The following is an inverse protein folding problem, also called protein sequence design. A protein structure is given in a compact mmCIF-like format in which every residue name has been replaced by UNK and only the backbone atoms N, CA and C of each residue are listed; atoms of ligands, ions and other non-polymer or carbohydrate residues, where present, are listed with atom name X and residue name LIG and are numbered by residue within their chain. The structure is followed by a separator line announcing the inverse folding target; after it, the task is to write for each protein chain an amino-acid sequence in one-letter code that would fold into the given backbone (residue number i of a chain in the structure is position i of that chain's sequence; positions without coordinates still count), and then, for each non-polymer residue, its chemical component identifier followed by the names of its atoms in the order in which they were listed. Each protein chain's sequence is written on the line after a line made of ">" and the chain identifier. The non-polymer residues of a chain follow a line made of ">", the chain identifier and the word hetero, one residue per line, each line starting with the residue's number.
data_IF_015050599339
#
_entry.id   IF_015050599339
#
_cell.length_a   1.000
_cell.length_b   1.000
_cell.length_c   1.000
_cell.angle_alpha   90.00
_cell.angle_beta   90.00
_cell.angle_gamma   90.00
#
_symmetry.space_group_name_H-M   'P 1'
#
loop_
_entity.id
_entity.type
_entity.pdbx_description
1 polymer ?
#
# COMPACT_ATOMS: atom_id res chain seq x y z
N UNK A 1 -10.66 6.65 -2.75
CA UNK A 1 -11.44 6.11 -2.72
C UNK A 1 -12.88 6.85 -2.06
N UNK A 2 -13.79 7.14 -2.78
CA UNK A 2 -15.02 7.43 -1.68
C UNK A 2 -16.63 6.35 -2.27
N UNK A 3 -16.72 5.71 -1.46
CA UNK A 3 -17.61 4.36 -1.26
C UNK A 3 -18.92 4.62 -0.42
N UNK A 4 -20.10 4.50 -0.73
CA UNK A 4 -21.16 4.62 -0.09
C UNK A 4 -20.64 3.90 1.18
N UNK A 5 -20.50 4.65 2.77
CA UNK A 5 -20.34 4.59 3.75
C UNK A 5 -19.15 4.20 4.50
N UNK A 6 -17.93 4.48 3.14
CA UNK A 6 -16.59 3.88 3.60
C UNK A 6 -15.61 4.49 2.30
N UNK A 7 -14.50 5.23 3.19
CA UNK A 7 -13.22 5.36 2.53
C UNK A 7 -12.40 4.73 2.59
N UNK A 8 -11.84 4.51 1.68
CA UNK A 8 -10.97 3.59 0.91
C UNK A 8 -9.39 3.98 0.33
N UNK A 9 -8.87 3.64 1.41
CA UNK A 9 -7.15 4.66 0.82
C UNK A 9 -5.78 3.20 0.42
N UNK A 10 -5.61 4.07 -1.14
CA UNK A 10 -4.60 3.16 -1.88
C UNK A 10 -3.37 3.12 -1.37
N UNK A 11 -2.39 2.28 -0.94
CA UNK A 11 -0.68 2.68 -0.08
C UNK A 11 -0.05 2.03 -1.16
N UNK A 12 1.09 2.85 -1.18
CA UNK A 12 2.58 2.80 -1.97
C UNK A 12 2.95 2.02 -1.00
N UNK A 13 4.20 0.80 -0.80
CA UNK A 13 5.12 0.26 -0.25
C UNK A 13 6.36 0.45 -0.97
N UNK A 14 6.57 1.12 -2.02
CA UNK A 14 7.77 0.98 -3.00
C UNK A 14 8.07 2.59 -4.10
N UNK A 15 8.84 2.74 -4.48
CA UNK A 15 8.98 3.66 -5.69
C UNK A 15 9.33 2.97 -6.87
N UNK A 16 8.48 2.50 -7.78
CA UNK A 16 8.64 1.50 -8.29
C UNK A 16 7.94 0.01 -7.88
N UNK A 17 8.49 -0.73 -8.98
CA UNK A 17 8.56 -2.56 -8.21
C UNK A 17 9.12 -3.14 -9.02
N UNK A 18 9.42 -4.16 -8.68
CA UNK A 18 10.79 -5.08 -8.79
C UNK A 18 9.99 -6.65 -9.68
N UNK A 19 8.74 -6.48 -9.29
CA UNK A 19 7.63 -7.50 -9.93
C UNK A 19 7.71 -7.75 -11.47
N UNK A 20 7.98 -6.79 -12.07
CA UNK A 20 7.73 -6.52 -13.31
C UNK A 20 6.29 -7.63 -13.94
N UNK A 21 5.56 -6.82 -13.61
CA UNK A 21 4.26 -7.25 -14.30
C UNK A 21 4.08 -6.87 -15.43
N UNK A 22 4.15 -7.27 -16.79
CA UNK A 22 3.77 -6.56 -17.66
C UNK A 22 2.93 -5.82 -18.44
N UNK A 23 1.08 -5.86 -17.31
CA UNK A 23 -0.06 -5.15 -17.73
C UNK A 23 0.28 -4.29 -16.85
N UNK A 24 1.38 -3.86 -15.86
CA UNK A 24 1.35 -2.47 -14.64
C UNK A 24 2.50 -1.90 -14.98
N UNK A 25 1.94 -0.66 -14.99
CA UNK A 25 2.87 0.87 -14.79
C UNK A 25 3.97 0.59 -13.69
N UNK A 26 3.99 0.46 -13.01
CA UNK A 26 4.43 0.50 -11.62
C UNK A 26 5.71 -0.55 -12.07
N UNK A 27 5.20 -2.02 -12.79
CA UNK A 27 6.11 -2.71 -12.63
C UNK A 27 7.11 -2.38 -13.86
N UNK A 28 6.84 -2.02 -15.12
CA UNK A 28 7.60 -1.54 -16.17
C UNK A 28 8.63 -0.63 -15.55
N UNK A 29 8.64 0.36 -14.84
CA UNK A 29 9.32 1.48 -14.19
C UNK A 29 10.87 0.35 -13.51
N UNK A 30 10.59 -0.86 -13.15
CA UNK A 30 11.13 -1.36 -12.23
C UNK A 30 11.14 -0.77 -10.53
N UNK A 31 12.81 -0.98 -9.92
CA UNK A 31 12.16 -0.51 -8.93
C UNK A 31 13.28 0.68 -8.83
N UNK A 32 13.13 1.88 -7.66
CA UNK A 32 13.96 2.67 -7.26
C UNK A 32 14.08 2.70 -6.16
N UNK A 33 13.46 2.64 -5.26
CA UNK A 33 13.31 2.58 -3.62
C UNK A 33 12.82 1.98 -3.10
N UNK A 34 12.46 1.26 -1.62
CA UNK A 34 12.06 1.05 -0.87
C UNK A 34 11.49 2.06 -0.12
N UNK A 35 10.03 1.95 0.13
CA UNK A 35 9.50 3.00 1.42
C UNK A 35 9.49 2.95 2.89
N UNK A 36 9.77 3.99 3.61
CA UNK A 36 10.45 3.67 5.11
C UNK A 36 8.65 3.71 5.77
N UNK A 37 8.42 3.15 6.78
CA UNK A 37 7.41 3.18 7.78
C UNK A 37 6.81 4.50 7.79
N UNK A 38 7.69 5.72 7.89
CA UNK A 38 7.26 6.80 7.74
C UNK A 38 6.54 7.45 6.51
N UNK A 39 6.90 7.14 5.67
CA UNK A 39 6.57 7.61 4.06
C UNK A 39 5.28 6.73 3.78
N UNK A 40 5.29 5.22 4.07
CA UNK A 40 4.06 4.65 4.28
C UNK A 40 2.93 5.09 5.19
N UNK A 41 2.95 5.40 6.20
CA UNK A 41 2.24 6.17 7.16
C UNK A 41 1.76 7.71 6.93
N UNK A 42 2.43 8.74 5.82
CA UNK A 42 2.52 9.55 5.38
C UNK A 42 1.12 9.90 5.22
N UNK A 43 1.04 8.82 3.36
CA UNK A 43 -0.29 9.00 2.76
C UNK A 43 -1.48 8.77 3.56
N UNK A 44 -1.16 8.40 4.47
CA UNK A 44 -2.59 7.97 5.44
C UNK A 44 -3.10 9.19 6.13
N UNK A 45 -1.85 9.94 6.61
CA UNK A 45 -2.35 11.27 7.51
C UNK A 45 -2.20 11.97 6.38
N UNK A 46 -2.26 12.15 5.30
CA UNK A 46 -2.24 13.19 4.71
C UNK A 46 -3.94 12.89 3.35
N UNK A 47 -4.02 11.89 3.66
CA UNK A 47 -5.77 11.57 2.83
C UNK A 47 -6.96 11.50 4.17
N UNK A 48 -5.96 11.04 5.20
CA UNK A 48 -7.20 11.86 6.70
C UNK A 48 -7.66 13.54 6.64
N UNK A 49 -6.86 14.11 5.83
CA UNK A 49 -7.04 15.86 6.14
C UNK A 49 -8.11 15.75 4.82
N UNK A 50 -8.46 15.32 4.04
CA UNK A 50 -9.23 15.38 2.95
C UNK A 50 -10.53 14.32 3.30
N UNK A 51 -10.25 13.12 4.01
CA UNK A 51 -11.36 12.47 4.21
C UNK A 51 -11.16 11.20 5.65
N UNK A 52 -12.06 11.20 6.51
CA UNK A 52 -11.59 9.81 7.32
C UNK A 52 -11.57 8.72 6.45
N UNK A 53 -10.49 7.83 7.23
CA UNK A 53 -10.07 7.30 5.98
C UNK A 53 -10.64 5.72 6.89
N UNK A 54 -11.33 4.98 6.33
CA UNK A 54 -11.52 3.55 7.24
C UNK A 54 -11.10 2.35 7.03
N UNK A 55 -10.76 2.33 5.56
CA UNK A 55 -9.87 0.94 4.62
C UNK A 55 -8.74 1.51 4.26
N UNK A 56 -7.04 0.62 4.14
CA UNK A 56 -6.35 0.67 3.64
C UNK A 56 -5.90 -0.55 2.73
N UNK A 57 -5.47 -0.54 1.39
CA UNK A 57 -5.29 -1.24 0.92
C UNK A 57 -3.87 -1.02 0.28
N UNK A 58 -2.80 -2.50 0.02
CA UNK A 58 -1.66 -2.09 0.06
C UNK A 58 -1.60 -2.57 -1.67
N UNK A 59 -2.28 -1.79 -2.93
CA UNK A 59 -2.34 -2.08 -3.85
C UNK A 59 -1.68 -1.11 -4.85
N UNK A 60 -0.98 0.30 -3.95
CA UNK A 60 -0.11 1.22 -4.74
C UNK A 60 0.55 1.26 -5.35
N UNK A 61 1.93 1.34 -5.39
CA UNK A 61 3.13 1.30 -6.26
C UNK A 61 4.16 -0.10 -5.16
N UNK A 62 4.76 -1.01 -5.62
CA UNK A 62 5.44 -1.80 -5.48
C UNK A 62 4.82 -2.68 -4.62
N UNK A 63 5.54 -3.75 -4.54
CA UNK A 63 5.39 -5.54 -4.08
C UNK A 63 5.26 -5.41 -2.46
N UNK A 64 4.76 -4.96 -1.71
CA UNK A 64 4.37 -5.07 0.26
C UNK A 64 4.99 -6.08 1.03
N UNK A 65 5.41 -7.28 0.31
CA UNK A 65 5.94 -8.70 0.63
C UNK A 65 7.65 -8.02 0.86
N UNK A 66 8.21 -7.34 -0.20
CA UNK A 66 9.39 -7.41 -0.61
C UNK A 66 9.71 -6.11 0.42
N UNK A 67 8.91 -5.52 0.33
CA UNK A 67 9.35 -3.99 2.02
C UNK A 67 8.59 -4.69 2.78
N UNK A 68 9.01 -5.84 3.90
CA UNK A 68 8.29 -6.79 4.75
C UNK A 68 8.49 -5.88 6.03
N UNK A 69 9.34 -5.58 6.33
CA UNK A 69 9.90 -4.94 8.00
C UNK A 69 9.25 -3.29 8.26
N UNK A 70 9.34 -2.48 7.04
CA UNK A 70 8.58 -1.48 6.88
C UNK A 70 7.21 -1.20 6.88
N UNK A 71 6.55 -2.20 5.59
CA UNK A 71 5.18 -2.42 5.52
C UNK A 71 4.54 -2.72 7.33
N UNK A 72 5.15 -4.12 8.10
CA UNK A 72 4.76 -4.53 9.29
C UNK A 72 4.68 -3.26 10.45
N UNK A 73 5.56 -2.38 9.99
CA UNK A 73 5.73 -1.59 11.12
C UNK A 73 4.49 -0.72 10.59
N UNK A 74 4.21 -0.13 9.54
CA UNK A 74 2.93 0.75 9.13
C UNK A 74 1.97 0.11 9.41
N UNK A 75 1.85 -1.21 8.87
CA UNK A 75 0.04 -1.99 9.70
C UNK A 75 0.41 -1.36 11.03
N UNK A 76 0.96 -1.83 12.36
CA UNK A 76 1.04 -1.90 13.24
C UNK A 76 0.50 -0.32 14.06
N UNK A 77 1.55 0.67 13.17
CA UNK A 77 1.02 2.05 13.35
C UNK A 77 -0.60 2.37 13.32
N UNK A 78 -0.51 2.06 11.97
CA UNK A 78 -1.80 2.12 11.88
C UNK A 78 -3.18 1.67 12.75
N UNK A 79 -2.99 0.26 13.32
CA UNK A 79 -4.05 -0.24 13.96
C UNK A 79 -4.04 0.58 15.89
N UNK A 80 -2.22 0.81 15.84
CA UNK A 80 -2.51 1.18 17.54
C UNK A 80 -2.69 3.27 17.21
N UNK A 81 -2.11 3.61 16.42
CA UNK A 81 -1.72 5.18 16.89
C UNK A 81 -3.16 5.53 15.61
N UNK A 82 -3.30 5.02 14.50
CA UNK A 82 -4.87 5.41 14.04
C UNK A 82 -5.98 4.89 14.26
N UNK A 83 -5.60 4.08 15.03
CA UNK A 83 -6.98 2.99 15.48
C UNK A 83 -8.02 2.80 14.26
N UNK A 84 -7.16 2.17 13.09
CA UNK A 84 -8.03 1.44 12.17
C UNK A 84 -7.91 -0.19 12.74
N UNK A 85 -9.18 -0.80 12.72
CA UNK A 85 -9.22 -2.42 13.20
C UNK A 85 -8.37 -3.09 11.74
N UNK A 86 -7.34 -4.21 12.25
CA UNK A 86 -6.75 -5.04 10.97
C UNK A 86 -7.52 -5.32 9.96
N UNK A 87 -8.78 -5.86 10.35
CA UNK A 87 -9.40 -6.20 9.26
C UNK A 87 -10.28 -5.23 8.11
N UNK A 88 -9.79 -3.89 7.73
CA UNK A 88 -9.73 -2.99 7.29
C UNK A 88 -8.33 -3.02 6.51
N UNK A 89 -7.64 -3.54 6.79
CA UNK A 89 -6.36 -3.44 6.11
C UNK A 89 -6.18 -4.75 5.26
N UNK A 90 -6.08 -4.61 4.42
CA UNK A 90 -5.73 -5.76 2.61
C UNK A 90 -4.25 -5.49 2.44
N UNK A 91 -3.78 -6.45 2.99
CA UNK A 91 -2.12 -6.54 1.93
C UNK A 91 -2.34 -7.46 0.21
N UNK A 92 -1.86 -6.99 -0.74
CA UNK A 92 -1.99 -7.62 -1.92
C UNK A 92 -0.46 -7.64 -1.76
N UNK A 93 -0.35 -9.42 -2.84
CA UNK A 93 0.92 -9.62 -3.06
C UNK A 93 0.65 -10.32 -4.18
N UNK A 94 2.59 -10.13 -5.48
CA UNK A 94 2.46 -11.10 -6.49
C UNK A 94 2.59 -12.62 -5.79
N UNK A 95 2.66 -12.95 -4.88
CA UNK A 95 2.87 -13.92 -4.15
C UNK A 95 4.71 -14.61 -3.64
N UNK A 96 4.89 -13.82 -2.85
CA UNK A 96 6.22 -13.77 -1.99
C UNK A 96 6.69 -14.83 -1.01
N UNK A 97 6.01 -16.37 -1.24
CA UNK A 97 5.45 -17.21 -0.49
C UNK A 97 5.92 -17.34 0.95
N UNK A 98 7.31 -17.04 1.47
CA UNK A 98 7.86 -17.10 2.52
C UNK A 98 7.66 -16.04 3.40
N UNK A 99 6.86 -14.85 2.92
CA UNK A 99 6.40 -13.65 3.59
C UNK A 99 5.10 -13.73 3.54
N UNK A 100 4.51 -14.57 2.82
CA UNK A 100 2.58 -14.96 3.17
C UNK A 100 2.69 -15.67 4.29
N UNK A 101 3.69 -16.89 4.46
CA UNK A 101 3.40 -17.81 5.46
C UNK A 101 3.69 -16.93 6.76
N UNK A 102 4.46 -15.90 7.50
CA UNK A 102 5.17 -14.47 7.68
C UNK A 102 3.82 -14.05 8.18
N UNK A 103 3.21 -13.02 7.38
CA UNK A 103 2.64 -12.47 7.70
C UNK A 103 1.10 -12.95 8.07
N UNK A 104 1.30 -14.10 8.10
CA UNK A 104 0.06 -14.89 8.66
C UNK A 104 -0.15 -15.15 10.04
N UNK A 105 0.96 -15.37 10.76
CA UNK A 105 1.69 -14.97 12.08
C UNK A 105 2.09 -14.24 12.64
N UNK A 106 2.33 -12.93 11.59
CA UNK A 106 2.99 -11.56 12.51
C UNK A 106 2.03 -10.45 12.42
N UNK A 107 0.75 -11.06 11.75
CA UNK A 107 -0.36 -9.61 11.51
C UNK A 107 -1.69 -10.78 10.60
N UNK A 108 -2.03 -11.99 12.13
CA UNK A 108 -3.16 -12.66 11.79
C UNK A 108 -4.41 -11.95 11.31
N UNK A 109 -4.52 -10.61 11.73
CA UNK A 109 -6.26 -10.09 11.03
C UNK A 109 -6.14 -9.16 10.27
N UNK A 110 -5.01 -8.84 9.40
CA UNK A 110 -4.97 -7.94 8.28
C UNK A 110 -5.51 -8.84 7.21
N UNK A 111 -6.13 -8.65 6.23
CA UNK A 111 -6.25 -9.75 5.17
C UNK A 111 -5.84 -9.46 4.08
N UNK A 112 -5.48 -10.88 3.34
CA UNK A 112 -4.56 -10.97 2.14
C UNK A 112 -5.54 -10.66 0.87
N UNK A 113 -4.64 -10.22 -0.84
CA UNK A 113 -5.39 -10.26 -1.15
C UNK A 113 -4.31 -10.95 -2.30
N UNK A 114 -5.02 -12.16 -3.17
CA UNK A 114 -3.40 -12.28 -3.76
C UNK A 114 -3.97 -12.12 -5.21
N UNK A 115 -2.94 -11.19 -5.86
CA UNK A 115 -2.86 -11.21 -7.34
C UNK A 115 -1.79 -12.66 -7.84
N UNK A 116 -3.38 -13.04 -8.43
CA UNK A 116 -3.22 -14.47 -9.31
C UNK A 116 -2.92 -14.07 -10.94
N UNK A 117 -3.90 -13.66 -11.31
CA UNK A 117 -4.05 -12.95 -12.58
C UNK A 117 -4.22 -14.22 -13.68
N UNK A 118 -3.51 -15.49 -13.78
CA UNK A 118 -2.97 -16.71 -14.48
C UNK A 118 -3.82 -18.08 -13.85
N UNK A 119 -4.09 -18.88 -14.25
CA UNK A 119 -4.48 -20.49 -13.58
C UNK A 119 -3.59 -21.17 -13.79
N UNK A 120 -2.49 -21.32 -14.45
CA UNK A 120 -1.06 -21.91 -14.80
C UNK A 120 0.32 -20.83 -14.50
N UNK A 121 0.81 -22.07 -14.25
CA UNK A 121 2.43 -21.63 -14.08
C UNK A 121 2.90 -20.23 -15.35
N UNK A 122 2.74 -21.31 -16.87
CA UNK A 122 2.99 -21.20 -17.85
C UNK A 122 2.40 -19.69 -18.58
N UNK A 123 1.19 -19.49 -18.36
CA UNK A 123 -0.02 -17.61 -18.85
C UNK A 123 0.30 -16.81 -17.59
N UNK A 124 1.38 -17.61 -15.92
CA UNK A 124 1.53 -16.63 -15.21
C UNK A 124 2.85 -15.65 -15.66
N UNK A 125 3.94 -16.84 -16.01
CA UNK A 125 4.82 -16.64 -16.19
C UNK A 125 5.08 -15.49 -17.66
N UNK A 126 4.07 -15.76 -18.63
CA UNK A 126 3.98 -14.60 -19.92
C UNK A 126 3.88 -13.16 -19.10
N UNK A 127 2.52 -13.28 -18.21
CA UNK A 127 2.36 -11.98 -17.38
C UNK A 127 3.05 -11.00 -16.60
N UNK A 128 3.34 -11.84 -15.71
CA UNK A 128 4.90 -12.12 -14.58
C UNK A 128 5.97 -12.58 -14.38
N UNK A 129 6.89 -12.09 -15.40
CA UNK A 129 7.78 -12.80 -15.47
C UNK A 129 8.75 -13.51 -14.33
N UNK A 130 8.39 -12.49 -13.19
CA UNK A 130 9.35 -12.84 -11.29
C UNK A 130 8.46 -14.33 -11.01
N UNK A 131 7.46 -14.68 -11.40
CA UNK A 131 6.43 -15.90 -11.09
C UNK A 131 7.43 -17.39 -10.93
N UNK A 132 8.45 -17.29 -12.15
CA UNK A 132 9.39 -18.08 -12.46
C UNK A 132 9.81 -18.64 -10.90
N UNK A 133 10.48 -17.73 -10.10
CA UNK A 133 10.75 -17.71 -8.99
C UNK A 133 10.00 -18.21 -7.68
N UNK A 134 8.39 -18.43 -8.08
CA UNK A 134 7.12 -18.43 -7.30
C UNK A 134 5.95 -19.75 -8.01
N UNK A 135 6.96 -20.38 -7.99
CA UNK A 135 5.75 -21.70 -8.83
C UNK A 135 4.54 -21.82 -8.36
N UNK A 136 3.03 -22.08 -9.13
CA UNK A 136 1.88 -21.80 -8.57
C UNK A 136 1.82 -22.85 -7.69
N UNK A 137 2.09 -24.25 -7.62
CA UNK A 137 1.92 -25.19 -7.14
C UNK A 137 2.07 -24.54 -5.17
N UNK A 138 3.20 -24.34 -5.15
CA UNK A 138 3.84 -23.81 -3.75
C UNK A 138 3.44 -23.16 -2.92
N UNK A 139 2.85 -21.35 -4.37
CA UNK A 139 2.00 -20.40 -4.18
C UNK A 139 0.56 -20.95 -3.47
N UNK A 140 0.12 -21.62 -4.42
CA UNK A 140 -1.67 -22.44 -3.95
C UNK A 140 -1.16 -22.98 -2.41
N UNK A 141 -0.23 -24.00 -2.15
CA UNK A 141 0.06 -24.43 -0.94
C UNK A 141 -0.01 -23.10 0.41
N UNK A 142 1.07 -22.17 0.06
CA UNK A 142 1.00 -21.06 1.13
C UNK A 142 -0.23 -20.33 1.63
N UNK A 143 -1.19 -20.26 0.51
CA UNK A 143 -2.62 -19.76 0.78
C UNK A 143 -3.73 -20.72 1.14
N UNK A 144 -3.69 -21.80 0.92
CA UNK A 144 -4.08 -22.84 1.89
C UNK A 144 -3.36 -22.85 3.56
N UNK A 145 -2.31 -23.07 3.48
CA UNK A 145 -1.42 -22.71 4.80
C UNK A 145 -2.27 -21.52 5.71
N UNK A 146 -2.20 -20.51 4.98
CA UNK A 146 -2.84 -18.95 5.89
C UNK A 146 -4.40 -19.02 5.70
N UNK A 147 -5.30 -19.74 4.79
CA UNK A 147 -6.35 -20.43 5.15
C UNK A 147 -6.74 -20.99 6.13
N UNK A 148 -5.97 -22.17 6.28
CA UNK A 148 -6.17 -23.04 7.37
C UNK A 148 -5.77 -22.63 8.92
N UNK A 149 -5.09 -21.44 8.80
CA UNK A 149 -4.64 -20.67 10.50
C UNK A 149 -6.10 -20.28 11.13
N UNK A 150 -7.40 -19.96 10.42
CA UNK A 150 -8.42 -19.40 10.94
C UNK A 150 -9.75 -20.14 10.61
N UNK A 151 -10.46 -20.79 10.71
CA UNK A 151 -11.71 -20.60 10.35
C UNK A 151 -12.89 -19.87 9.75
N UNK A 152 -13.39 -19.44 9.12
CA UNK A 152 -14.13 -18.76 8.04
C UNK A 152 -12.91 -17.46 7.23
N UNK A 153 -11.74 -17.86 7.57
CA UNK A 153 -10.71 -16.78 6.58
C UNK A 153 -11.14 -17.07 5.20
N UNK A 154 -10.97 -15.74 4.75
CA UNK A 154 -11.21 -15.45 3.11
C UNK A 154 -9.93 -15.15 2.49
N UNK A 155 -9.72 -15.45 1.40
CA UNK A 155 -8.05 -14.92 0.93
C UNK A 155 -9.08 -14.38 -0.29
N UNK A 156 -9.08 -12.26 -0.78
CA UNK A 156 -9.20 -12.14 -1.93
C UNK A 156 -8.06 -12.96 -3.11
N UNK A 157 -8.81 -13.08 -4.28
CA UNK A 157 -7.94 -13.06 -5.28
C UNK A 157 -8.24 -12.49 -6.34
N UNK A 158 -7.42 -11.35 -6.87
CA UNK A 158 -7.52 -10.40 -7.38
C UNK A 158 -6.96 -10.92 -9.23
N UNK A 159 -8.04 -10.83 -10.36
CA UNK A 159 -7.43 -11.08 -11.39
C UNK A 159 -7.58 -10.67 -12.51
N UNK A 160 -6.57 -9.68 -13.13
CA UNK A 160 -6.54 -8.54 -13.85
C UNK A 160 -6.79 -9.68 -15.22
N UNK A 161 -8.39 -8.89 -15.69
CA UNK A 161 -8.25 -9.68 -17.06
C UNK A 161 -7.81 -8.79 -18.29
N UNK A 162 -6.90 -9.57 -19.45
CA UNK A 162 -6.60 -9.19 -20.39
C UNK A 162 -7.12 -9.96 -21.92
N UNK A 163 -7.87 -9.36 -22.23
CA UNK A 163 -8.51 -9.56 -23.86
C UNK A 163 -7.10 -10.62 -24.67
N UNK A 164 -7.58 -11.94 -25.07
CA UNK A 164 -7.13 -12.71 -25.64
C UNK A 164 -6.05 -13.58 -24.93
N UNK A 165 -5.65 -13.35 -24.08
CA UNK A 165 -4.38 -13.86 -22.90
C UNK A 165 -4.95 -14.42 -22.13
N UNK A 166 -5.90 -14.10 -21.40
CA UNK A 166 -5.82 -14.52 -20.08
C UNK A 166 -7.75 -14.63 -19.78
N UNK A 167 -8.33 -14.31 -20.48
CA UNK A 167 -9.77 -14.70 -20.65
C UNK A 167 -11.24 -15.35 -21.51
N UNK A 168 -10.20 -16.46 -21.81
CA UNK A 168 -10.73 -17.44 -22.51
C UNK A 168 -11.68 -18.09 -21.41
N UNK A 169 -12.81 -19.20 -21.87
CA UNK A 169 -14.03 -19.69 -21.16
C UNK A 169 -13.07 -20.79 -20.59
N UNK A 170 -12.21 -21.77 -21.27
CA UNK A 170 -11.29 -22.89 -21.22
C UNK A 170 -10.50 -22.48 -20.03
N UNK A 171 -9.87 -21.65 -20.14
CA UNK A 171 -9.03 -20.21 -18.96
C UNK A 171 -10.00 -20.25 -18.01
N UNK A 172 -11.43 -20.11 -17.76
CA UNK A 172 -12.27 -19.60 -16.62
C UNK A 172 -12.08 -21.10 -15.74
N UNK A 173 -12.58 -22.13 -16.35
CA UNK A 173 -12.21 -23.31 -16.04
C UNK A 173 -11.50 -24.01 -15.29
N UNK A 174 -10.02 -23.52 -16.05
CA UNK A 174 -8.99 -24.26 -15.29
C UNK A 174 -9.06 -23.30 -14.28
N UNK A 175 -9.34 -22.10 -14.32
CA UNK A 175 -9.20 -21.52 -12.42
C UNK A 175 -10.32 -21.67 -11.83
N UNK A 176 -11.58 -21.88 -12.30
CA UNK A 176 -12.25 -22.27 -11.29
C UNK A 176 -11.93 -24.03 -10.38
N UNK A 177 -11.26 -24.43 -11.66
CA UNK A 177 -10.80 -26.09 -10.76
C UNK A 177 -9.33 -25.77 -9.89
N UNK A 178 -8.44 -24.56 -10.14
CA UNK A 178 -7.77 -24.42 -8.92
C UNK A 178 -8.02 -24.06 -7.84
N UNK A 179 -9.45 -23.10 -7.65
CA UNK A 179 -10.00 -22.25 -7.27
C UNK A 179 -10.65 -23.30 -5.64
N UNK A 180 -11.58 -23.82 -6.64
CA UNK A 180 -12.20 -24.80 -6.11
C UNK A 180 -12.19 -25.47 -4.56
N UNK A 181 -12.46 -25.58 -3.69
CA UNK A 181 -12.69 -26.07 -2.12
C UNK A 181 -11.63 -24.98 -1.63
N UNK A 182 -11.86 -23.49 -2.04
CA UNK A 182 -10.67 -22.74 -1.22
C UNK A 182 -11.63 -21.70 -0.76
N UNK A 183 -11.75 -21.28 0.07
CA UNK A 183 -12.48 -20.19 1.07
C UNK A 183 -11.47 -19.04 0.16
N UNK A 184 -11.76 -18.67 -1.12
CA UNK A 184 -11.88 -17.34 -1.65
C UNK A 184 -13.21 -16.52 -2.43
N UNK A 185 -12.44 -15.25 -2.91
CA UNK A 185 -13.35 -14.34 -3.03
C UNK A 185 -12.54 -14.14 -4.69
N UNK A 186 -13.13 -14.41 -5.69
CA UNK A 186 -12.45 -14.03 -7.13
C UNK A 186 -12.88 -12.30 -7.43
N UNK A 187 -12.19 -11.70 -7.63
CA UNK A 187 -12.20 -10.47 -7.88
C UNK A 187 -11.38 -10.12 -9.21
N UNK A 188 -12.44 -9.94 -10.29
CA UNK A 188 -12.08 -9.76 -11.99
C UNK A 188 -12.07 -8.38 -12.29
N UNK A 189 -10.92 -7.38 -12.42
CA UNK A 189 -10.40 -6.49 -12.68
C UNK A 189 -10.48 -6.27 -13.95
N UNK A 190 -11.32 -5.76 -14.87
CA UNK A 190 -11.09 -5.37 -16.44
C UNK A 190 -10.22 -4.34 -16.41
N UNK A 191 -9.16 -4.80 -17.73
CA UNK A 191 -7.62 -4.19 -17.20
C UNK A 191 -8.17 -2.55 -18.17
N UNK A 192 -7.63 -1.88 -17.09
CA UNK A 192 -7.29 -0.29 -17.25
C UNK A 192 -6.51 -0.11 -18.33
N UNK A 193 -6.72 0.57 -19.62
CA UNK A 193 -5.82 0.96 -20.29
C UNK A 193 -4.73 1.86 -18.99
N UNK A 194 -3.19 1.44 -19.81
CA UNK A 194 -2.13 2.27 -19.13
C UNK A 194 -1.48 3.14 -20.53
N UNK A 195 -0.81 4.30 -19.74
CA UNK A 195 0.10 4.34 -20.89
C UNK A 195 1.54 4.13 -21.35
N UNK A 196 1.52 3.14 -20.75
CA UNK A 196 2.47 1.99 -20.83
C UNK A 196 2.30 1.37 -22.46
N UNK A 197 3.53 1.14 -23.35
CA UNK A 197 3.71 0.55 -24.70
C UNK A 197 3.34 -1.14 -24.56
N UNK A 198 2.47 -1.61 -23.16
CA UNK A 198 1.49 -3.09 -23.24
C UNK A 198 0.65 -3.04 -24.61
N UNK A 199 0.43 -3.95 -25.02
CA UNK A 199 -0.45 -4.48 -26.42
C UNK A 199 -1.47 -4.99 -25.36
N UNK A 200 -1.87 -5.01 -24.44
CA UNK A 200 -3.01 -5.45 -23.90
C UNK A 200 -4.10 -4.50 -23.91
N UNK A 201 -5.50 -5.26 -23.88
CA UNK A 201 -6.83 -4.79 -23.88
C UNK A 201 -7.59 -5.13 -22.74
N UNK A 202 -8.63 -4.52 -22.95
CA UNK A 202 -9.86 -5.13 -21.62
C UNK A 202 -10.31 -6.22 -22.60
N UNK A 203 -11.12 -7.05 -22.00
CA UNK A 203 -12.02 -7.61 -22.89
C UNK A 203 -13.06 -7.01 -23.14
N UNK A 204 -14.28 -7.85 -23.66
CA UNK A 204 -15.21 -6.96 -23.86
C UNK A 204 -16.24 -7.62 -22.83
N UNK A 205 -17.30 -6.49 -22.07
CA UNK A 205 -18.70 -7.03 -21.63
C UNK A 205 -19.01 -8.15 -21.31
N UNK A 206 -19.13 -8.66 -22.43
CA UNK A 206 -19.92 -10.04 -22.81
C UNK A 206 -18.53 -11.04 -21.87
N UNK A 207 -17.79 -11.04 -22.98
CA UNK A 207 -16.66 -11.74 -22.47
C UNK A 207 -16.18 -12.19 -20.89
N UNK A 208 -16.39 -11.07 -20.04
CA UNK A 208 -16.13 -10.84 -18.53
C UNK A 208 -17.52 -11.69 -18.18
N UNK A 209 -18.48 -11.12 -18.75
CA UNK A 209 -19.76 -12.05 -17.78
C UNK A 209 -20.02 -13.14 -18.12
N UNK A 210 -19.40 -14.14 -19.13
CA UNK A 210 -19.50 -15.05 -19.60
C UNK A 210 -18.18 -15.92 -19.24
N UNK A 211 -16.81 -15.43 -18.58
CA UNK A 211 -15.99 -15.94 -17.40
C UNK A 211 -16.47 -15.82 -16.62
N UNK A 212 -17.24 -15.00 -15.70
CA UNK A 212 -17.93 -14.77 -14.76
C UNK A 212 -18.83 -15.83 -14.21
N UNK A 213 -19.83 -16.21 -14.92
CA UNK A 213 -21.14 -17.20 -15.15
C UNK A 213 -19.92 -18.17 -14.43
N UNK A 214 -19.20 -18.58 -15.63
CA UNK A 214 -18.27 -20.10 -15.68
C UNK A 214 -17.54 -20.24 -13.89
N UNK A 215 -17.14 -18.79 -13.46
CA UNK A 215 -16.45 -19.07 -12.04
C UNK A 215 -18.28 -19.29 -10.94
N UNK A 216 -18.63 -18.84 -11.21
CA UNK A 216 -20.12 -19.02 -10.22
C UNK A 216 -20.58 -20.13 -10.70
N UNK A 217 -21.43 -20.43 -11.51
CA UNK A 217 -22.14 -21.65 -12.06
C UNK A 217 -21.70 -22.88 -11.67
N UNK A 218 -20.80 -24.03 -12.80
CA UNK A 218 -20.46 -24.67 -12.09
C UNK A 218 -19.37 -25.26 -11.04
N UNK A 219 -18.85 -24.17 -10.62
CA UNK A 219 -17.89 -24.12 -9.58
C UNK A 219 -17.96 -23.56 -8.30
N UNK A 220 -19.03 -23.14 -8.19
CA UNK A 220 -19.43 -22.15 -7.30
C UNK A 220 -18.91 -21.36 -6.23
N UNK A 221 -17.98 -20.62 -7.68
CA UNK A 221 -17.20 -19.93 -6.48
C UNK A 221 -17.65 -17.93 -5.64
N UNK A 222 -17.32 -17.80 -5.56
CA UNK A 222 -17.54 -16.28 -5.26
C UNK A 222 -16.97 -14.99 -6.28
N UNK A 223 -17.27 -14.49 -6.94
CA UNK A 223 -16.83 -14.02 -8.06
C UNK A 223 -17.82 -11.94 -8.23
N UNK A 224 -16.69 -11.07 -8.41
CA UNK A 224 -17.44 -10.06 -8.36
C UNK A 224 -16.41 -9.35 -9.73
N UNK A 225 -17.59 -8.71 -10.80
CA UNK A 225 -16.84 -7.85 -11.53
C UNK A 225 -16.11 -6.24 -11.04
N UNK A 226 -15.15 -6.12 -10.75
CA UNK A 226 -14.54 -4.80 -10.10
C UNK A 226 -15.26 -3.21 -10.87
N UNK A 227 -15.75 -2.20 -10.62
CA UNK A 227 -15.69 -1.15 -11.55
C UNK A 227 -14.56 -0.62 -11.61
N UNK A 228 -14.39 -0.13 -12.18
CA UNK A 228 -13.40 1.23 -12.74
C UNK A 228 -13.23 2.21 -12.17
N UNK A 229 -12.62 2.59 -11.17
CA UNK A 229 -12.30 4.30 -10.44
C UNK A 229 -11.47 5.03 -10.88
N UNK A 230 -11.43 5.90 -10.77
CA UNK A 230 -10.07 6.94 -11.18
C UNK A 230 -9.53 6.44 -12.25
N UNK A 231 -9.87 5.62 -13.52
CA UNK A 231 -9.04 6.13 -14.55
C UNK A 231 -9.07 6.77 -15.37
N UNK A 232 -10.06 8.11 -14.97
CA UNK A 232 -9.87 9.39 -15.74
C UNK A 232 -8.93 10.05 -15.59
N UNK A 233 -8.05 10.19 -14.39
CA UNK A 233 -6.71 10.83 -13.82
C UNK A 233 -5.94 9.64 -13.23
N UNK A 234 -5.16 8.80 -13.83
CA UNK A 234 -4.67 7.67 -13.84
C UNK A 234 -4.57 7.29 -12.71
N UNK A 235 -5.69 6.77 -11.68
CA UNK A 235 -5.70 6.83 -10.12
C UNK A 235 -6.81 5.16 -10.37
N UNK A 236 -6.54 4.38 -11.14
CA UNK A 236 -6.75 2.99 -11.92
C UNK A 236 -5.85 2.20 -10.90
N UNK A 237 -5.89 0.65 -10.99
CA UNK A 237 -4.68 -0.08 -10.22
C UNK A 237 -3.92 -0.51 -11.73
N UNK A 238 -2.85 -0.05 -11.67
CA UNK A 238 -1.69 -0.62 -12.34
C UNK A 238 -1.40 0.71 -13.01
N UNK A 239 -2.16 1.79 -13.17
CA UNK A 239 -1.67 3.19 -13.85
C UNK A 239 -0.55 4.00 -13.03
N UNK A 240 -0.51 3.60 -11.62
CA UNK A 240 0.51 4.54 -10.95
C UNK A 240 1.64 4.49 -11.51
N UNK A 241 2.50 5.72 -12.56
CA UNK A 241 3.45 5.48 -13.17
C UNK A 241 3.98 6.89 -12.91
N UNK A 242 5.08 7.33 -12.05
CA UNK A 242 5.80 8.87 -12.39
C UNK A 242 5.65 9.07 -13.70
N UNK A 243 4.98 10.48 -13.83
CA UNK A 243 5.10 11.16 -14.82
C UNK A 243 6.07 12.46 -15.09
N UNK A 244 7.05 12.82 -15.63
CA UNK A 244 7.61 13.67 -15.34
C UNK A 244 6.81 15.25 -15.38
N UNK A 245 6.86 15.97 -13.79
CA UNK A 245 5.96 16.98 -13.43
C UNK A 245 5.98 17.99 -14.58
N UNK A 246 5.46 18.80 -15.52
CA UNK A 246 5.60 20.08 -15.66
C UNK A 246 5.67 21.08 -14.21
N UNK A 247 6.75 21.66 -14.39
CA UNK A 247 6.59 22.87 -13.64
C UNK A 247 5.23 23.67 -13.30
N UNK A 248 5.20 23.92 -12.38
CA UNK A 248 3.55 24.30 -11.58
C UNK A 248 2.56 23.57 -11.28
N UNK A 249 2.72 22.13 -11.34
CA UNK A 249 1.46 21.52 -10.71
C UNK A 249 1.33 21.34 -9.44
N UNK A 250 -0.24 21.82 -8.58
CA UNK A 250 -0.20 21.95 -7.37
C UNK A 250 -0.49 20.26 -6.35
N UNK A 251 0.74 20.44 -5.77
CA UNK A 251 0.67 18.87 -5.12
C UNK A 251 -0.34 18.90 -3.99
N UNK A 252 -0.47 17.19 -3.43
CA UNK A 252 -1.48 16.96 -2.45
C UNK A 252 -0.87 18.01 -0.75
N UNK A 253 -0.24 18.11 -0.46
CA UNK A 253 0.70 19.06 0.53
C UNK A 253 0.01 20.82 -0.10
N UNK A 254 -0.24 20.71 -1.21
CA UNK A 254 -1.21 22.25 -1.44
C UNK A 254 -2.65 22.11 -0.94
N UNK A 255 -3.64 20.83 -0.69
CA UNK A 255 -4.62 20.75 -0.89
C UNK A 255 -5.28 20.58 0.89
N UNK A 256 -4.33 20.72 1.71
CA UNK A 256 -4.82 21.21 3.13
C UNK A 256 -5.72 23.03 3.05
N UNK A 257 -6.48 23.10 4.36
CA UNK A 257 -6.61 24.33 4.40
C UNK A 257 -5.44 25.26 4.74
N UNK A 258 -5.78 26.09 3.81
CA UNK A 258 -4.18 27.06 4.31
C UNK A 258 -4.40 27.99 5.18
N UNK A 259 -3.63 27.88 5.98
CA UNK A 259 -3.41 28.59 7.04
C UNK A 259 -3.14 30.17 6.77
N UNK A 260 -4.06 30.97 6.82
CA UNK A 260 -3.48 32.71 6.61
C UNK A 260 -2.57 32.84 6.70
N UNK A 261 -1.33 33.26 5.69
CA UNK A 261 -0.38 33.91 6.39
C UNK A 261 -0.48 35.05 7.12
N UNK A 262 -0.45 35.52 8.16
CA UNK A 262 -0.62 36.69 8.55
C UNK A 262 0.04 37.50 7.41
N UNK A 263 -0.27 39.04 7.37
CA UNK A 263 0.17 39.29 6.03
C UNK A 263 1.80 40.12 6.63
N UNK A 264 3.05 39.56 6.23
CA UNK A 264 4.25 40.36 6.39
C UNK A 264 4.43 41.57 6.25
N UNK A 265 4.48 42.31 7.17
CA UNK A 265 4.23 43.46 7.02
C UNK A 265 6.18 44.16 6.18
N UNK A 266 5.63 44.72 5.00
CA UNK A 266 7.12 44.74 4.47
C UNK A 266 7.54 46.28 5.09
N UNK A 267 8.30 46.48 6.01
CA UNK A 267 9.74 47.37 6.56
C UNK A 267 10.28 48.18 5.26
N UNK A 268 10.13 49.40 4.96
CA UNK A 268 10.67 50.41 4.56
C UNK A 268 11.17 51.03 5.59
N UNK A 269 12.44 52.04 5.50
CA UNK A 269 13.20 52.49 6.38
C UNK A 269 12.46 54.00 6.46
N UNK A 270 13.05 54.26 7.90
CA UNK A 270 11.93 55.33 8.67
C UNK A 270 12.56 56.67 8.04
N UNK A 271 11.42 57.59 7.83
CA UNK A 271 11.61 59.08 8.38
C UNK A 271 9.99 59.54 9.00
N UNK A 272 10.25 60.32 10.52
CA UNK A 272 9.03 61.43 10.57
C UNK A 272 8.32 60.89 11.59
N UNK A 273 8.34 61.10 12.63
CA UNK A 273 7.31 61.81 13.76
C UNK A 273 5.87 61.56 14.13
N UNK A 274 5.79 61.54 15.24
CA UNK A 274 4.83 61.68 16.23
C UNK A 274 3.71 61.15 16.90
N UNK A 275 3.16 61.32 18.09
CA UNK A 275 2.98 60.72 18.98
C UNK A 275 1.02 60.30 19.26
N UNK A 276 0.43 59.26 19.74
CA UNK A 276 0.30 59.23 20.38
C UNK A 276 -0.60 58.17 21.01
N UNK A 277 -0.53 57.64 22.21
CA UNK A 277 -1.30 56.83 23.49
C UNK A 277 -2.28 55.88 23.30
N UNK A 278 -2.26 54.63 24.00
CA UNK A 278 -3.34 54.21 25.11
C UNK A 278 -4.01 52.65 24.74
N UNK A 279 -3.45 51.64 25.51
CA UNK A 279 -3.85 50.86 26.34
C UNK A 279 -5.22 50.23 25.62
N UNK A 280 -5.46 48.79 25.23
CA UNK A 280 -6.04 47.75 26.22
C UNK A 280 -5.75 46.65 26.08
N UNK A 281 -5.62 45.50 27.21
CA UNK A 281 -5.17 44.50 27.35
C UNK A 281 -6.07 43.12 26.10
N UNK A 282 -4.95 41.99 26.32
CA UNK A 282 -6.02 41.11 25.08
C UNK A 282 -6.63 40.09 25.91
N UNK A 283 -7.72 39.47 25.44
CA UNK A 283 -8.49 38.38 26.17
C UNK A 283 -7.69 36.93 25.81
N UNK A 284 -7.28 36.28 26.77
CA UNK A 284 -7.07 35.13 26.29
C UNK A 284 -7.83 33.82 25.93
N UNK A 285 -7.72 33.57 24.53
CA UNK A 285 -8.56 32.04 24.46
C UNK A 285 -7.10 31.09 24.46
N UNK A 286 -7.74 29.86 25.44
CA UNK A 286 -6.63 28.97 25.58
C UNK A 286 -6.52 27.77 24.68
N UNK A 287 -5.67 28.00 23.97
CA UNK A 287 -5.23 26.56 22.87
C UNK A 287 -3.36 25.77 23.53
N UNK A 288 -3.03 26.27 24.75
CA UNK A 288 -1.73 25.73 25.04
C UNK A 288 -1.67 24.04 25.52
N UNK A 289 -3.07 23.50 25.69
CA UNK A 289 -3.16 22.18 26.47
C UNK A 289 -2.48 21.37 25.52
N UNK A 290 -3.18 21.38 24.25
CA UNK A 290 -2.46 20.21 23.44
C UNK A 290 -0.62 19.72 22.44
N UNK A 291 -0.58 21.03 22.24
CA UNK A 291 1.02 21.37 22.29
C UNK A 291 2.21 20.90 23.39
N UNK A 292 1.71 21.57 24.35
CA UNK A 292 1.81 21.52 25.88
C UNK A 292 1.88 19.58 25.59
N UNK A 293 1.13 19.16 26.22
CA UNK A 293 0.79 17.76 25.96
C UNK A 293 1.97 16.65 24.74
N UNK A 294 2.00 17.34 23.81
CA UNK A 294 2.91 16.76 22.73
C UNK A 294 4.18 17.07 23.09
N UNK A 295 4.94 18.27 23.45
CA UNK A 295 6.35 18.94 24.09
C UNK A 295 6.18 17.97 25.03
N UNK A 296 5.45 17.56 26.21
CA UNK A 296 5.43 17.20 27.43
C UNK A 296 6.22 15.47 27.17
N UNK A 297 5.14 15.29 25.86
CA UNK A 297 5.52 13.46 25.84
C UNK A 297 6.82 13.51 24.75
N UNK A 298 7.49 14.59 23.98
CA UNK A 298 8.62 14.24 23.42
C UNK A 298 10.21 14.35 24.07
N UNK A 299 9.57 15.28 25.63
CA UNK A 299 10.77 15.83 26.15
C UNK A 299 10.71 14.29 27.47
N UNK A 300 9.70 13.23 27.57
CA UNK A 300 9.61 12.69 28.52
C UNK A 300 9.94 11.29 27.83
N UNK A 301 10.04 11.58 26.94
CA UNK A 301 10.56 10.17 26.04
C UNK A 301 11.96 10.18 24.83
N UNK A 302 12.87 11.11 25.02
CA UNK A 302 13.74 12.03 24.55
C UNK A 302 14.90 11.08 25.53
N UNK A 303 15.18 10.83 26.70
CA UNK A 303 15.81 9.94 27.49
C UNK A 303 15.62 8.29 26.86
N UNK A 304 14.46 8.01 26.60
CA UNK A 304 14.23 6.43 26.53
C UNK A 304 14.84 6.14 24.93
N UNK A 305 14.44 7.18 24.23
CA UNK A 305 15.16 6.78 22.78
C UNK A 305 16.51 7.14 22.66
N UNK A 306 16.92 7.78 23.32
CA UNK A 306 18.88 8.24 23.36
C UNK A 306 19.32 7.17 24.11
N UNK A 307 19.01 5.99 24.88
CA UNK A 307 19.65 5.06 25.82
C UNK A 307 19.11 3.84 24.65
N UNK A 308 18.29 4.15 23.95
CA UNK A 308 17.74 2.62 22.41
C UNK A 308 18.88 2.95 21.39
N UNK A 309 19.23 4.23 21.23
CA UNK A 309 20.38 4.59 20.07
C UNK A 309 21.89 4.01 20.51
N UNK A 310 21.61 4.24 21.99
CA UNK A 310 23.48 4.07 22.27
C UNK A 310 23.95 2.66 22.86
N UNK A 311 22.59 1.90 23.36
CA UNK A 311 22.17 0.27 23.53
C UNK A 311 22.81 -0.24 22.18
N UNK A 312 21.94 -0.06 20.72
CA UNK A 312 22.28 -0.60 19.82
C UNK A 312 23.82 -0.15 19.06
N UNK A 313 24.40 0.84 19.44
CA UNK A 313 25.26 0.87 19.02
C UNK A 313 26.97 0.18 19.89
N UNK A 314 26.45 0.46 21.22
CA UNK A 314 27.19 -0.53 22.23
C UNK A 314 27.25 -1.89 21.71
N UNK A 315 26.20 -2.25 21.25
CA UNK A 315 26.00 -3.96 20.60
C UNK A 315 27.16 -4.28 19.35
N UNK A 316 26.44 -3.26 18.48
CA UNK A 316 27.79 -3.36 17.22
C UNK A 316 28.48 -2.63 17.33
N UNK A 317 29.37 -2.23 18.42
CA UNK A 317 31.09 -2.38 18.58
C UNK A 317 30.94 -3.42 19.07
N UNK A 318 30.78 -3.64 19.66
CA UNK A 318 30.84 -5.31 21.17
C UNK A 318 31.08 -6.45 19.93
N UNK A 319 29.75 -6.69 18.68
CA UNK A 319 30.06 -7.52 17.97
C UNK A 319 31.24 -7.31 16.83
N UNK A 320 31.96 -5.98 16.73
CA UNK A 320 32.64 -6.09 16.00
C UNK A 320 33.84 -6.31 16.86
N UNK A 321 34.42 -6.18 18.09
CA UNK A 321 35.19 -6.46 18.42
C UNK A 321 35.55 -7.96 18.39
N UNK A 322 34.61 -8.76 18.91
CA UNK A 322 34.38 -9.60 19.13
C UNK A 322 35.16 -10.92 17.97
N UNK A 323 34.29 -10.40 16.41
CA UNK A 323 34.48 -10.58 15.05
C UNK A 323 36.24 -10.86 14.81
N UNK A 324 37.19 -9.44 15.23
CA UNK A 324 38.99 -9.15 15.52
C UNK A 324 39.36 -9.68 16.19
N UNK A 325 38.77 -10.89 17.06
CA UNK A 325 39.41 -11.17 18.14
C UNK A 325 39.45 -12.99 17.90
N UNK A 326 38.93 -13.64 16.92
CA UNK A 326 39.03 -14.95 16.46
C UNK A 326 40.38 -15.25 15.58
N UNK A 327 40.76 -14.31 14.74
CA UNK A 327 42.00 -14.58 14.14
C UNK A 327 43.14 -15.04 14.21
N UNK A 328 43.28 -15.09 15.33
CA UNK A 328 44.90 -15.62 15.80
C UNK A 328 44.83 -16.34 17.33
N UNK A 329 44.51 -18.06 16.83
CA UNK A 329 45.11 -18.82 17.76
C UNK A 329 46.09 -20.16 16.50
N UNK A 330 46.82 -19.60 16.10
CA UNK A 330 47.46 -21.02 15.36
C UNK A 330 48.35 -21.77 16.88
#
# INVERSE_FOLDING_TARGET
>A
MRHTGRNTLCVSSQVGCQMGCTFCATGTLGIIADLCSGEILEQLAHANRVAPIRNVVFMGMGEPLNNYDAVLAAIRAMTKVFGLAPKYITLSTVGVIHRIRQLSRDAPLVRLALSLHAPTQEMRSEIVPTSTAYPLDKLMAAIDDHLAMKEGRLVMVEYCMLAGVNDSIETAHILGKLLQNRSVHVNLIPYNTTDVGAQFHSPSPEDIRAFHAVLRDPYNLKATIRENHGTDIDGACGQLALKNKPDGSRDIEDLGPQRTKAPRKNKKPSSGSDNDSVDTSPVAISTGSWLARVNDFIDEYQQAIGFTLLGASVAVLAIGIARRGRTHVS
#
